data_IF_748407560485
#
_entry.id   IF_748407560485
#
_cell.length_a   1.000
_cell.length_b   1.000
_cell.length_c   1.000
_cell.angle_alpha   90.00
_cell.angle_beta   90.00
_cell.angle_gamma   90.00
#
_symmetry.space_group_name_H-M   'P 1'
#
loop_
_entity.id
_entity.type
_entity.pdbx_description
1 polymer ?
#
# COMPACT_ATOMS: atom_id res chain seq x y z
N UNK A 1 2.76 -44.33 -30.16
CA UNK A 1 1.90 -43.80 -29.05
C UNK A 1 2.90 -43.05 -28.08
N UNK A 2 3.22 -41.51 -28.36
CA UNK A 2 3.42 -40.57 -27.96
C UNK A 2 2.61 -39.29 -26.79
N UNK A 3 2.67 -39.77 -25.62
CA UNK A 3 1.93 -38.85 -24.33
C UNK A 3 2.37 -37.32 -24.37
N UNK A 4 2.00 -36.37 -25.37
CA UNK A 4 2.19 -35.55 -24.91
C UNK A 4 1.37 -34.60 -23.03
N UNK A 5 1.91 -34.82 -21.97
CA UNK A 5 1.88 -34.05 -21.39
C UNK A 5 1.75 -32.48 -21.56
N UNK A 6 0.87 -31.98 -21.52
CA UNK A 6 0.53 -30.71 -21.55
C UNK A 6 0.28 -29.87 -20.27
N UNK A 7 1.45 -29.50 -19.40
CA UNK A 7 1.29 -28.93 -18.10
C UNK A 7 1.24 -27.60 -18.14
N UNK A 8 -0.41 -27.19 -18.08
CA UNK A 8 -1.27 -26.24 -17.82
C UNK A 8 -0.58 -24.88 -17.36
N UNK A 9 0.63 -24.34 -17.22
CA UNK A 9 0.76 -23.09 -16.35
C UNK A 9 -0.37 -22.23 -15.91
N UNK A 10 -1.21 -21.70 -15.16
CA UNK A 10 -1.77 -21.12 -14.62
C UNK A 10 -1.25 -20.09 -14.65
N UNK A 11 -0.84 -19.00 -16.08
CA UNK A 11 -1.06 -17.52 -15.99
C UNK A 11 -1.97 -16.88 -15.42
N UNK A 12 -1.57 -16.38 -14.08
CA UNK A 12 -2.22 -15.15 -13.30
C UNK A 12 -2.59 -13.70 -14.74
N UNK A 13 -3.00 -13.25 -15.65
CA UNK A 13 -2.96 -11.99 -16.27
C UNK A 13 -3.50 -11.46 -15.49
N UNK A 14 -2.36 -10.46 -15.17
CA UNK A 14 -2.92 -8.94 -14.51
C UNK A 14 -3.39 -8.29 -15.68
N UNK A 15 -4.50 -7.49 -15.38
CA UNK A 15 -5.10 -6.69 -16.44
C UNK A 15 -4.48 -5.72 -17.23
N UNK A 16 -4.92 -5.89 -18.63
CA UNK A 16 -3.93 -4.60 -19.37
C UNK A 16 -4.14 -3.52 -19.05
N UNK A 17 -3.13 -3.05 -18.88
CA UNK A 17 -3.04 -0.95 -19.29
C UNK A 17 -2.75 -0.14 -18.45
N UNK A 18 -2.21 -0.53 -16.93
CA UNK A 18 -1.54 0.13 -15.90
C UNK A 18 0.04 0.21 -16.09
N UNK A 19 0.79 1.02 -16.15
CA UNK A 19 2.25 0.61 -16.56
C UNK A 19 2.76 0.07 -15.00
N UNK A 20 3.57 -0.97 -14.61
CA UNK A 20 4.16 -1.48 -13.71
C UNK A 20 4.69 -0.17 -13.16
N UNK A 21 4.41 0.45 -11.76
CA UNK A 21 4.77 1.51 -11.16
C UNK A 21 6.03 1.68 -10.76
N UNK A 22 6.67 2.50 -10.94
CA UNK A 22 8.45 2.79 -10.58
C UNK A 22 8.46 3.00 -9.65
N UNK A 23 9.68 2.93 -8.59
CA UNK A 23 9.44 3.36 -7.48
C UNK A 23 8.94 5.41 -7.10
N UNK A 24 9.49 5.88 -7.89
CA UNK A 24 8.86 7.41 -8.01
C UNK A 24 7.78 7.42 -7.95
N UNK A 25 7.09 6.68 -8.88
CA UNK A 25 5.64 6.71 -8.76
C UNK A 25 5.09 6.83 -7.61
N UNK A 26 5.50 6.17 -6.51
CA UNK A 26 5.02 5.08 -5.20
C UNK A 26 4.39 6.06 -4.72
N UNK A 27 5.16 6.66 -3.77
CA UNK A 27 4.44 8.42 -3.14
C UNK A 27 3.31 8.75 -3.63
N UNK A 28 3.24 9.07 -4.64
CA UNK A 28 1.68 9.58 -5.37
C UNK A 28 0.90 8.83 -5.60
N UNK A 29 0.93 7.71 -5.92
CA UNK A 29 -0.09 6.38 -6.02
C UNK A 29 -0.49 6.02 -4.56
N UNK A 30 0.12 5.99 -3.66
CA UNK A 30 0.16 6.02 -1.79
C UNK A 30 -0.58 6.99 -1.47
N UNK A 31 -0.27 8.54 -1.38
CA UNK A 31 -1.52 9.42 -1.49
C UNK A 31 -2.26 9.56 -1.95
N UNK A 32 -2.90 9.14 -3.21
CA UNK A 32 -4.04 9.04 -4.07
C UNK A 32 -5.10 8.25 -3.12
N UNK A 33 -4.55 6.67 -3.14
CA UNK A 33 -5.43 5.73 -2.41
C UNK A 33 -5.77 6.21 -1.23
N UNK A 34 -4.69 7.18 -0.26
CA UNK A 34 -5.09 7.47 1.00
C UNK A 34 -6.39 8.15 1.00
N UNK A 35 -6.17 9.55 -0.05
CA UNK A 35 -7.11 10.73 -0.20
C UNK A 35 -8.48 9.69 -0.63
N UNK A 36 -8.65 9.17 -1.65
CA UNK A 36 -9.81 8.13 -1.84
C UNK A 36 -10.13 7.60 -0.66
N UNK A 37 -10.20 7.07 0.34
CA UNK A 37 -10.52 5.85 1.13
C UNK A 37 -10.97 7.46 2.60
N UNK A 38 -10.31 8.19 2.87
CA UNK A 38 -10.45 8.80 4.09
C UNK A 38 -10.66 10.47 3.52
N UNK A 39 -11.26 11.22 2.82
CA UNK A 39 -11.43 12.40 2.69
C UNK A 39 -10.40 13.36 2.97
N UNK A 40 -8.97 13.15 2.97
CA UNK A 40 -7.80 13.56 3.67
C UNK A 40 -7.21 14.88 2.90
N UNK A 41 -6.90 16.30 2.99
CA UNK A 41 -6.12 16.92 2.06
C UNK A 41 -4.81 15.85 1.80
N UNK A 42 -4.03 16.15 0.75
CA UNK A 42 -3.12 15.20 0.61
C UNK A 42 -1.72 16.03 1.75
N UNK A 43 -1.60 17.25 1.84
CA UNK A 43 -0.71 18.33 2.90
C UNK A 43 -0.86 17.51 4.46
N UNK A 44 -2.35 16.85 4.82
CA UNK A 44 -2.08 16.03 5.85
C UNK A 44 -1.38 14.54 5.88
N UNK A 45 -1.00 14.10 4.72
CA UNK A 45 -0.52 13.04 4.51
C UNK A 45 1.28 13.02 4.43
N UNK A 46 1.77 12.44 5.32
CA UNK A 46 3.50 12.55 5.30
C UNK A 46 3.87 11.15 5.14
N UNK A 47 4.42 10.42 4.43
CA UNK A 47 5.31 9.96 3.73
C UNK A 47 6.75 9.07 4.69
N UNK A 48 6.81 8.71 4.92
CA UNK A 48 8.40 8.29 6.16
C UNK A 48 8.81 7.20 5.54
N UNK A 49 8.22 6.06 4.51
CA UNK A 49 8.98 5.27 4.04
C UNK A 49 8.39 4.45 2.88
N UNK A 50 8.97 4.52 2.22
CA UNK A 50 8.57 3.88 0.51
C UNK A 50 9.74 2.53 0.27
N UNK A 51 9.61 1.73 -0.61
CA UNK A 51 10.32 0.42 -0.54
C UNK A 51 9.80 -0.47 -1.16
N UNK A 52 10.75 -1.32 -1.78
CA UNK A 52 10.16 -2.58 -2.16
C UNK A 52 9.57 -3.71 -1.26
N UNK A 53 8.48 -4.44 -1.23
CA UNK A 53 7.82 -5.37 -0.68
C UNK A 53 8.55 -7.11 -0.58
N UNK A 54 9.06 -7.59 0.24
CA UNK A 54 9.73 -8.73 0.64
C UNK A 54 8.69 -9.74 0.52
N UNK A 55 7.68 -9.23 0.82
CA UNK A 55 6.40 -10.68 1.21
C UNK A 55 5.26 -10.30 0.23
N UNK A 56 5.01 -9.72 -0.52
CA UNK A 56 3.67 -9.49 -1.12
C UNK A 56 4.44 -8.50 -2.37
N UNK A 57 3.90 -8.85 -3.61
CA UNK A 57 4.33 -7.97 -4.83
C UNK A 57 4.23 -6.06 -4.76
N UNK A 58 5.39 -5.76 -5.12
CA UNK A 58 5.53 -4.35 -5.22
C UNK A 58 6.32 -3.92 -4.04
N UNK A 59 5.61 -2.54 -4.38
CA UNK A 59 5.99 -1.99 -2.62
C UNK A 59 5.46 -1.60 -1.81
N UNK A 60 5.91 -1.23 -0.67
CA UNK A 60 5.15 -0.82 0.78
C UNK A 60 5.15 0.68 0.64
N UNK A 61 4.58 1.40 1.02
CA UNK A 61 4.56 2.89 1.54
C UNK A 61 3.81 2.62 3.00
N UNK A 62 5.08 3.41 4.18
CA UNK A 62 4.11 3.87 5.69
C UNK A 62 4.67 5.52 5.63
N UNK A 63 3.59 5.71 6.77
CA UNK A 63 3.39 7.19 7.31
C UNK A 63 2.42 7.27 8.15
N UNK A 64 2.01 8.70 7.91
CA UNK A 64 1.35 9.18 9.38
C UNK A 64 0.37 10.35 8.63
N UNK A 65 -0.51 10.09 8.91
CA UNK A 65 -1.87 10.97 8.54
C UNK A 65 -1.98 12.31 9.93
N UNK A 66 -2.01 13.78 9.63
CA UNK A 66 -2.41 14.58 10.61
C UNK A 66 -3.90 14.89 10.59
N UNK A 67 -5.23 13.95 10.70
CA UNK A 67 -6.27 14.60 11.21
C UNK A 67 -6.53 15.59 12.37
N UNK A 68 -7.19 16.54 11.57
CA UNK A 68 -8.10 17.57 12.17
C UNK A 68 -9.64 17.06 12.57
N UNK A 69 -9.38 16.24 13.91
CA UNK A 69 -10.61 15.83 14.72
C UNK A 69 -10.91 17.00 15.35
N UNK A 70 -12.10 17.05 15.88
CA UNK A 70 -12.48 17.78 17.00
C UNK A 70 -12.19 17.57 18.06
N UNK A 71 -11.31 16.54 18.56
CA UNK A 71 -11.12 16.85 19.39
C UNK A 71 -9.43 16.80 19.64
N UNK A 72 -9.06 17.55 19.02
CA UNK A 72 -6.88 17.89 18.87
C UNK A 72 -6.23 17.31 17.33
N UNK A 73 -5.64 17.38 17.30
CA UNK A 73 -4.29 17.01 16.60
C UNK A 73 -3.82 15.70 16.35
N UNK A 74 -4.51 14.44 16.03
CA UNK A 74 -4.31 13.11 16.29
C UNK A 74 -3.73 12.92 14.63
N UNK A 75 -2.54 12.06 15.23
CA UNK A 75 -1.59 11.39 14.25
C UNK A 75 -2.08 9.93 13.88
N UNK A 76 -2.56 9.80 12.84
CA UNK A 76 -2.72 8.24 12.30
C UNK A 76 -1.62 7.68 11.38
N UNK A 77 -1.38 6.98 11.77
CA UNK A 77 -0.23 6.02 10.87
C UNK A 77 -1.09 4.83 9.89
N UNK A 78 -0.50 4.98 8.39
CA UNK A 78 -0.99 4.01 7.58
C UNK A 78 -0.12 3.25 7.08
N UNK A 79 -0.66 2.35 6.34
CA UNK A 79 0.28 1.38 5.20
C UNK A 79 -0.77 0.98 4.06
N UNK A 80 0.23 1.15 2.60
CA UNK A 80 -0.24 1.32 1.55
C UNK A 80 0.79 -0.09 0.91
N UNK A 81 0.20 -1.09 -0.14
CA UNK A 81 0.99 -2.03 -0.97
C UNK A 81 0.35 -1.28 -2.16
N UNK A 82 1.28 -0.94 -2.88
CA UNK A 82 1.32 -0.65 -4.41
C UNK A 82 2.05 -1.71 -5.28
N UNK A 83 1.60 -1.99 -6.62
CA UNK A 83 0.20 -2.10 -7.23
C UNK A 83 -1.25 -2.91 -6.37
N UNK A 84 -1.49 -2.29 -5.31
CA UNK A 84 -3.07 -2.42 -4.63
C UNK A 84 -3.72 -1.05 -4.06
N UNK A 85 -5.03 -0.67 -4.32
CA UNK A 85 -5.25 0.68 -3.53
C UNK A 85 -6.32 0.18 -2.12
N UNK A 86 -4.82 -0.72 -1.38
CA UNK A 86 -4.62 -0.92 -0.51
C UNK A 86 -4.39 0.15 1.08
N UNK A 87 -4.95 0.75 1.10
CA UNK A 87 -4.93 1.43 2.58
C UNK A 87 -5.23 1.30 3.70
N UNK A 88 -4.01 0.79 4.45
CA UNK A 88 -4.44 0.55 6.27
C UNK A 88 -4.40 1.40 6.62
N UNK A 89 -5.42 2.01 7.75
CA UNK A 89 -5.07 3.14 8.73
C UNK A 89 -5.31 2.40 10.11
N UNK A 90 -4.55 3.38 11.36
CA UNK A 90 -4.77 2.66 12.97
C UNK A 90 -6.31 2.38 13.11
N UNK A 91 -7.28 3.04 12.56
CA UNK A 91 -8.90 3.13 12.69
C UNK A 91 -9.75 1.64 12.15
N UNK A 92 -8.81 1.28 11.33
CA UNK A 92 -9.24 -0.17 10.63
C UNK A 92 -8.78 -1.37 11.31
N UNK A 93 -7.65 -0.84 12.11
CA UNK A 93 -7.01 -2.13 13.17
C UNK A 93 -5.89 -1.61 13.54
N UNK A 94 -5.27 -1.16 14.84
CA UNK A 94 -4.17 -0.82 15.30
C UNK A 94 -3.03 -2.15 15.15
N UNK A 95 -3.79 -3.32 15.44
CA UNK A 95 -3.21 -4.41 15.84
C UNK A 95 -2.68 -5.09 13.81
N UNK A 96 -3.56 -4.64 13.02
CA UNK A 96 -2.90 -4.84 11.60
C UNK A 96 -1.90 -4.25 11.14
N UNK A 97 -2.37 -2.85 11.28
CA UNK A 97 -0.97 -1.37 11.50
C UNK A 97 0.36 -2.31 12.18
N UNK A 98 0.04 -2.05 13.14
CA UNK A 98 1.91 -2.70 14.17
C UNK A 98 1.99 -3.89 13.34
N UNK A 99 1.18 -5.05 13.15
CA UNK A 99 1.80 -6.15 12.45
C UNK A 99 3.07 -5.71 11.07
N UNK A 100 2.33 -4.99 10.36
CA UNK A 100 2.43 -5.05 8.75
C UNK A 100 3.52 -3.85 8.82
N UNK A 101 3.92 -2.82 9.88
CA UNK A 101 4.60 -2.21 9.83
C UNK A 101 5.94 -2.54 10.65
N UNK A 102 5.80 -3.15 11.75
CA UNK A 102 6.59 -4.20 12.31
C UNK A 102 7.62 -5.35 10.98
N UNK A 103 6.71 -6.07 10.47
CA UNK A 103 7.15 -6.65 9.36
C UNK A 103 7.70 -6.29 8.11
N UNK A 104 7.17 -5.01 7.50
CA UNK A 104 8.44 -4.57 7.05
C UNK A 104 9.19 -3.20 7.15
N UNK A 105 9.37 -2.97 8.59
CA UNK A 105 10.52 -2.40 9.16
C UNK A 105 10.29 -1.42 9.00
N UNK A 106 8.98 -0.78 8.79
CA UNK A 106 9.16 1.06 9.02
C UNK A 106 9.19 1.59 10.41
N UNK A 107 10.44 2.61 10.20
CA UNK A 107 10.78 3.32 11.20
C UNK A 107 10.04 4.39 11.14
#
# INVERSE_FOLDING_TARGET
MNHLFVTGGILLAAAPGAAIPTMDDVPALAAAAIVRRIDVPMSAIHISSTKPSTKMPGFVVCGIIDEQSAGGDKNERFFVVIPGDFAILDRDGQKLVDTYWSANQCK
#
